data_IF_009065764507
#
_entry.id   IF_009065764507
#
_cell.length_a   1.000
_cell.length_b   1.000
_cell.length_c   1.000
_cell.angle_alpha   90.00
_cell.angle_beta   90.00
_cell.angle_gamma   90.00
#
_symmetry.space_group_name_H-M   'P 1'
#
loop_
_entity.id
_entity.type
_entity.pdbx_description
1 polymer ?
#
# COMPACT_ATOMS: atom_id res chain seq x y z
N UNK A 1 -18.67 7.34 9.62
CA UNK A 1 -18.18 7.28 8.18
C UNK A 1 -18.16 5.81 7.49
N UNK A 2 -18.41 5.60 6.62
CA UNK A 2 -18.56 3.90 5.88
C UNK A 2 -17.14 3.68 5.28
N UNK A 3 -16.49 2.94 5.66
CA UNK A 3 -14.96 2.96 5.11
C UNK A 3 -14.89 2.08 3.32
N UNK A 4 -13.80 2.46 2.78
CA UNK A 4 -14.19 2.00 1.56
C UNK A 4 -14.49 0.59 1.08
N UNK A 5 -15.59 0.09 0.19
CA UNK A 5 -16.08 -1.18 0.06
C UNK A 5 -15.09 -1.63 -1.22
N UNK A 6 -14.50 -2.39 -0.89
CA UNK A 6 -13.81 -3.41 -2.01
C UNK A 6 -14.34 -4.01 -2.96
N UNK A 7 -14.08 -3.71 -4.16
CA UNK A 7 -14.76 -4.65 -5.11
C UNK A 7 -14.75 -5.90 -5.23
N UNK A 8 -15.66 -7.16 -4.81
CA UNK A 8 -15.32 -8.55 -5.42
C UNK A 8 -14.93 -9.50 -6.63
N UNK A 9 -15.43 -8.49 -7.64
CA UNK A 9 -15.30 -9.04 -9.14
C UNK A 9 -15.30 -7.89 -10.09
N UNK A 10 -14.89 -7.83 -11.25
CA UNK A 10 -14.67 -7.09 -11.93
C UNK A 10 -13.36 -6.50 -12.16
N UNK A 11 -12.78 -5.65 -12.92
CA UNK A 11 -11.45 -5.54 -13.07
C UNK A 11 -10.61 -4.55 -12.02
N UNK A 12 -11.56 -3.62 -11.55
CA UNK A 12 -11.56 -2.88 -10.33
C UNK A 12 -11.11 -3.85 -9.11
N UNK A 13 -11.42 -5.02 -8.92
CA UNK A 13 -11.27 -6.02 -8.06
C UNK A 13 -9.66 -6.42 -7.22
N UNK A 14 -9.72 -6.11 -6.48
CA UNK A 14 -7.97 -6.63 -6.22
C UNK A 14 -7.93 -8.12 -6.04
N UNK A 15 -6.42 -8.24 -6.22
CA UNK A 15 -6.23 -9.93 -6.29
C UNK A 15 -6.42 -10.73 -4.73
N UNK A 16 -7.65 -11.68 -4.13
CA UNK A 16 -7.51 -12.24 -3.40
C UNK A 16 -7.26 -13.81 -3.58
N UNK A 17 -6.76 -14.43 -2.24
CA UNK A 17 -6.56 -15.95 -2.48
C UNK A 17 -7.79 -15.97 -1.04
N UNK A 18 -8.71 -17.24 -1.13
CA UNK A 18 -9.62 -17.93 0.14
C UNK A 18 -10.17 -16.41 0.38
N UNK A 19 -10.69 -15.17 -0.23
CA UNK A 19 -11.49 -14.70 0.54
C UNK A 19 -10.43 -12.93 1.06
N UNK A 20 -8.96 -13.69 1.04
CA UNK A 20 -8.02 -12.50 1.73
C UNK A 20 -7.75 -11.64 0.69
N UNK A 21 -6.78 -10.48 0.58
CA UNK A 21 -5.75 -9.99 0.01
C UNK A 21 -4.77 -10.78 -0.08
N UNK A 22 -4.32 -10.17 -1.22
CA UNK A 22 -3.09 -10.94 -1.47
C UNK A 22 -2.29 -9.79 -2.39
N UNK A 23 -0.78 -10.00 -1.43
CA UNK A 23 0.14 -9.02 -1.73
C UNK A 23 1.49 -9.87 -2.02
N UNK A 24 1.98 -9.49 -3.32
CA UNK A 24 3.01 -10.21 -3.71
C UNK A 24 4.57 -9.60 -3.72
N UNK A 25 4.38 -7.74 -2.98
CA UNK A 25 5.54 -7.55 -2.49
C UNK A 25 5.07 -6.92 -1.91
N UNK A 26 6.23 -6.36 -0.60
CA UNK A 26 5.79 -5.44 0.82
C UNK A 26 5.58 -3.95 -0.30
N UNK A 27 5.75 -3.90 -1.15
CA UNK A 27 5.31 -2.28 -1.04
C UNK A 27 3.74 -1.86 -1.72
N UNK A 28 3.02 -3.14 -1.85
CA UNK A 28 2.27 -3.51 -2.87
C UNK A 28 1.04 -3.47 -1.33
N UNK A 29 0.77 -3.73 -0.62
CA UNK A 29 0.25 -3.52 0.71
C UNK A 29 0.07 -2.10 1.09
N UNK A 30 1.41 -1.63 0.92
CA UNK A 30 1.49 -0.25 1.62
C UNK A 30 0.93 0.95 0.49
N UNK A 31 0.84 0.78 -0.51
CA UNK A 31 0.28 1.47 -1.88
C UNK A 31 -1.93 1.45 -1.58
N UNK A 32 -1.83 -0.07 -1.17
CA UNK A 32 -2.99 -0.59 -0.86
C UNK A 32 -3.62 0.45 0.22
N UNK A 33 -2.96 0.64 1.42
CA UNK A 33 -3.02 1.07 2.91
C UNK A 33 -2.88 2.43 2.51
N UNK A 34 -2.17 3.22 2.02
CA UNK A 34 -1.97 4.68 1.63
C UNK A 34 -3.35 4.81 1.06
N UNK A 35 -3.63 4.25 -0.08
CA UNK A 35 -5.10 4.87 -0.87
C UNK A 35 -6.02 5.25 0.09
N UNK A 36 -6.38 3.81 0.78
CA UNK A 36 -7.41 3.66 1.57
C UNK A 36 -7.57 4.94 3.17
N UNK A 37 -6.11 4.90 3.06
CA UNK A 37 -6.19 5.79 4.47
C UNK A 37 -6.18 7.55 4.14
N UNK A 38 -6.01 7.44 2.89
CA UNK A 38 -6.57 8.86 2.08
C UNK A 38 -7.55 9.59 1.50
N UNK A 39 -8.03 7.94 1.29
CA UNK A 39 -10.01 7.77 1.11
C UNK A 39 -10.87 8.69 2.89
N UNK A 40 -10.34 7.81 3.41
CA UNK A 40 -10.96 8.07 5.23
C UNK A 40 -10.43 9.25 5.48
N UNK A 41 -9.62 9.86 5.30
CA UNK A 41 -8.79 11.31 5.92
C UNK A 41 -9.83 11.96 4.95
N UNK A 42 -10.59 11.83 3.92
CA UNK A 42 -11.52 13.04 2.93
C UNK A 42 -10.76 13.64 1.87
N UNK A 43 -9.51 13.08 1.97
CA UNK A 43 -8.53 13.67 0.94
C UNK A 43 -9.38 13.63 -0.61
N UNK A 44 -9.39 12.29 -0.91
CA UNK A 44 -10.19 11.97 -1.93
C UNK A 44 -11.73 11.22 -1.84
N UNK A 45 -12.56 10.61 -2.35
CA UNK A 45 -13.53 9.90 -2.42
C UNK A 45 -13.31 8.84 -2.95
N UNK A 46 -13.50 7.86 -2.37
CA UNK A 46 -13.25 6.41 -2.19
C UNK A 46 -13.70 5.93 -4.02
N UNK A 47 -15.19 6.69 -4.35
CA UNK A 47 -15.65 6.78 -5.74
C UNK A 47 -14.54 7.18 -7.30
N UNK A 48 -14.41 8.27 -6.43
CA UNK A 48 -13.45 8.90 -7.72
C UNK A 48 -12.05 8.22 -7.92
N UNK A 49 -11.43 8.09 -6.77
CA UNK A 49 -10.29 6.91 -6.76
C UNK A 49 -10.78 5.27 -7.77
N UNK A 50 -11.66 4.83 -7.27
CA UNK A 50 -12.22 3.76 -8.10
C UNK A 50 -12.38 3.81 -9.54
N UNK A 51 -13.05 5.10 -10.14
CA UNK A 51 -13.07 5.43 -11.49
C UNK A 51 -12.04 5.54 -12.40
N UNK A 52 -11.01 6.23 -11.14
CA UNK A 52 -9.37 6.23 -11.71
C UNK A 52 -9.40 5.07 -12.22
N UNK A 53 -9.25 4.04 -11.29
CA UNK A 53 -8.55 2.80 -11.02
C UNK A 53 -9.20 1.94 -12.17
N UNK A 54 -10.11 2.36 -12.73
CA UNK A 54 -10.61 1.40 -13.91
C UNK A 54 -9.91 1.87 -15.10
N UNK A 55 -10.12 3.52 -15.03
CA UNK A 55 -9.44 4.03 -16.47
C UNK A 55 -7.98 3.91 -16.48
N UNK A 56 -6.85 3.68 -15.66
CA UNK A 56 -5.88 2.86 -15.11
C UNK A 56 -5.74 1.56 -15.98
N UNK A 57 -6.38 0.54 -15.19
CA UNK A 57 -6.54 -0.36 -15.65
C UNK A 57 -6.95 -0.86 -17.10
N UNK A 58 -7.93 0.10 -17.65
CA UNK A 58 -8.33 -0.05 -19.19
C UNK A 58 -6.94 0.39 -20.22
N UNK A 59 -6.42 1.27 -19.62
CA UNK A 59 -5.46 1.63 -20.57
C UNK A 59 -3.92 1.07 -20.39
N UNK A 60 -3.62 0.41 -19.50
CA UNK A 60 -2.73 -0.79 -19.77
C UNK A 60 -3.36 -2.31 -18.96
N UNK A 61 -4.42 -3.15 -19.67
CA UNK A 61 -4.45 -4.25 -19.31
C UNK A 61 -3.04 -5.40 -18.76
N UNK A 62 -1.92 -4.96 -18.84
CA UNK A 62 -0.70 -5.92 -18.66
C UNK A 62 0.16 -5.20 -17.65
N UNK A 63 -0.24 -3.74 -17.29
CA UNK A 63 0.40 -3.17 -15.99
C UNK A 63 0.06 -4.00 -14.75
N UNK A 64 1.23 -4.31 -13.94
CA UNK A 64 0.39 -5.23 -12.50
C UNK A 64 -0.31 -4.29 -11.63
N UNK A 65 -1.70 -4.72 -11.04
CA UNK A 65 -3.22 -4.06 -10.51
C UNK A 65 -2.62 -3.07 -9.35
N UNK A 66 -1.71 -3.31 -8.54
CA UNK A 66 -1.29 -2.71 -7.79
C UNK A 66 -0.27 -1.30 -7.89
N UNK A 67 0.37 -1.35 -9.39
CA UNK A 67 0.66 -0.25 -10.26
C UNK A 67 -0.44 0.80 -10.88
N UNK A 68 -1.44 0.25 -11.48
CA UNK A 68 -2.58 0.52 -11.17
C UNK A 68 -3.15 1.33 -10.24
N UNK A 69 -3.35 1.28 -9.48
CA UNK A 69 -3.65 1.33 -7.53
C UNK A 69 -2.96 2.74 -7.66
N UNK A 70 -1.56 2.30 -7.68
CA UNK A 70 -0.63 3.17 -6.48
C UNK A 70 -0.86 4.60 -7.91
N UNK A 71 -1.25 4.08 -9.31
CA UNK A 71 -1.12 5.50 -10.51
C UNK A 71 -2.50 6.10 -10.58
N UNK A 72 -3.87 5.23 -10.11
CA UNK A 72 -4.89 6.02 -9.84
C UNK A 72 -5.00 6.93 -8.62
N UNK A 73 -4.38 6.59 -7.49
CA UNK A 73 -3.51 7.37 -6.05
C UNK A 73 -3.19 8.55 -6.55
N UNK A 74 -2.17 8.70 -7.50
CA UNK A 74 -1.51 9.76 -7.66
C UNK A 74 -2.68 10.66 -8.61
N UNK A 75 -3.30 10.70 -9.53
CA UNK A 75 -4.26 10.98 -10.43
C UNK A 75 -5.42 11.76 -9.31
N UNK A 76 -5.52 10.97 -8.36
CA UNK A 76 -6.92 11.08 -7.53
C UNK A 76 -6.34 12.78 -6.65
N UNK A 77 -4.82 12.53 -5.91
CA UNK A 77 -3.96 13.50 -5.36
C UNK A 77 -3.53 14.82 -5.85
N UNK A 78 -3.22 14.59 -7.72
CA UNK A 78 -2.91 15.77 -8.72
C UNK A 78 -4.46 16.19 -8.72
N UNK A 79 -5.74 15.42 -8.88
CA UNK A 79 -6.80 16.35 -9.14
C UNK A 79 -7.16 16.96 -7.59
N UNK A 80 -6.91 16.27 -6.37
CA UNK A 80 -7.16 17.18 -5.21
C UNK A 80 -6.34 18.43 -5.13
N UNK A 81 -5.39 18.83 -6.02
CA UNK A 81 -4.70 19.90 -5.63
C UNK A 81 -3.60 19.57 -4.50
N UNK A 82 -3.37 18.27 -4.22
CA UNK A 82 -2.85 17.62 -3.09
C UNK A 82 -1.28 17.92 -3.54
N UNK A 83 -0.98 17.45 -4.63
CA UNK A 83 0.31 17.21 -5.20
C UNK A 83 0.25 18.20 -6.89
N UNK A 84 1.39 18.70 -6.52
CA UNK A 84 2.27 18.84 -8.11
C UNK A 84 2.82 17.66 -8.17
N UNK A 85 2.77 17.13 -9.24
CA UNK A 85 3.42 16.13 -10.55
C UNK A 85 4.58 15.63 -10.40
N UNK A 86 5.54 16.89 -10.59
CA UNK A 86 6.55 16.82 -10.84
C UNK A 86 7.53 16.72 -8.86
N UNK A 87 6.63 17.36 -8.48
CA UNK A 87 7.48 17.24 -6.59
C UNK A 87 7.35 15.38 -6.27
N UNK A 88 6.68 14.95 -6.89
CA UNK A 88 6.53 13.12 -5.99
C UNK A 88 7.59 12.70 -7.09
N UNK A 89 7.86 12.85 -8.25
CA UNK A 89 8.94 12.23 -9.21
C UNK A 89 10.51 12.50 -8.07
N UNK A 90 10.40 13.61 -7.86
CA UNK A 90 11.43 14.02 -7.27
C UNK A 90 11.81 13.57 -5.98
N UNK A 91 10.99 13.72 -5.13
CA UNK A 91 10.85 12.98 -4.06
C UNK A 91 11.27 11.63 -4.02
N UNK A 92 10.47 10.92 -5.19
CA UNK A 92 10.20 9.29 -4.87
C UNK A 92 12.14 9.07 -5.52
N UNK A 93 12.88 9.75 -6.23
CA UNK A 93 14.30 9.65 -6.63
C UNK A 93 14.96 9.86 -5.43
N UNK A 94 14.94 10.91 -4.80
CA UNK A 94 15.34 10.78 -3.18
C UNK A 94 15.23 10.03 -2.64
N UNK A 95 14.03 9.14 -2.40
CA UNK A 95 14.12 7.91 -1.23
C UNK A 95 14.57 7.23 -2.01
N UNK A 96 14.50 6.60 -3.08
CA UNK A 96 14.95 5.84 -4.03
C UNK A 96 16.53 5.85 -3.73
N UNK A 97 17.25 6.84 -4.04
CA UNK A 97 18.37 7.36 -3.60
C UNK A 97 19.10 6.92 -2.54
N UNK A 98 17.84 6.96 -1.31
CA UNK A 98 18.98 6.55 0.09
C UNK A 98 18.97 5.26 0.15
N UNK A 99 20.60 4.82 0.84
CA UNK A 99 20.72 3.48 1.03
C UNK A 99 20.06 3.04 2.09
N UNK A 100 19.93 1.41 1.49
CA UNK A 100 18.85 0.59 2.25
C UNK A 100 19.81 0.38 3.41
N UNK A 101 19.94 0.54 4.70
CA UNK A 101 20.54 0.24 5.70
C UNK A 101 20.63 0.64 6.90
N UNK A 102 19.63 1.55 7.11
CA UNK A 102 18.83 1.77 8.57
C UNK A 102 17.50 1.86 9.51
N UNK A 103 17.59 0.06 9.36
CA UNK A 103 16.39 -0.29 10.44
C UNK A 103 17.04 -2.04 10.80
N UNK A 104 17.68 -1.92 12.08
CA UNK A 104 18.23 -2.58 12.66
C UNK A 104 19.23 -2.61 13.93
N UNK A 105 19.48 -1.46 14.44
CA UNK A 105 19.73 -1.50 15.99
C UNK A 105 18.98 -2.59 16.91
N UNK A 106 18.91 -3.59 16.64
CA UNK A 106 18.98 -4.93 17.94
C UNK A 106 19.81 -4.64 18.89
N UNK A 107 19.75 -3.35 19.82
CA UNK A 107 20.27 -3.23 20.77
C UNK A 107 19.66 -4.40 21.72
N UNK A 108 20.56 -5.56 21.90
CA UNK A 108 20.68 -6.09 22.77
C UNK A 108 19.13 -6.40 23.89
N UNK A 109 18.37 -7.05 23.49
CA UNK A 109 17.27 -8.20 24.20
C UNK A 109 18.12 -9.07 24.79
N UNK A 110 18.65 -9.10 25.78
CA UNK A 110 19.62 -10.06 26.50
C UNK A 110 18.39 -11.63 26.79
N UNK A 111 18.17 -12.33 26.10
CA UNK A 111 17.45 -13.28 26.36
C UNK A 111 18.25 -13.84 28.30
N UNK A 112 17.30 -13.47 29.38
CA UNK A 112 17.77 -13.92 30.20
C UNK A 112 17.10 -15.53 30.36
N UNK A 113 18.25 -16.32 30.32
CA UNK A 113 17.71 -18.00 30.61
C UNK A 113 16.76 -18.62 31.39
N UNK A 114 15.44 -19.08 30.38
CA UNK A 114 14.37 -19.74 30.90
C UNK A 114 14.85 -20.90 30.88
N UNK A 115 15.58 -21.68 32.09
CA UNK A 115 16.30 -22.34 32.83
C UNK A 115 14.99 -23.64 32.57
N UNK A 116 14.76 -24.36 31.65
CA UNK A 116 14.15 -25.75 31.73
C UNK A 116 14.32 -26.77 32.71
N UNK A 117 14.56 -26.83 33.89
CA UNK A 117 13.90 -27.66 34.67
C UNK A 117 13.14 -28.37 34.56
N UNK A 118 13.44 -30.02 33.97
CA UNK A 118 12.86 -30.79 34.18
C UNK A 118 12.99 -31.59 35.33
N UNK A 119 12.16 -32.60 35.58
CA UNK A 119 12.27 -33.93 36.24
C UNK A 119 11.71 -33.70 37.84
N UNK A 120 10.55 -34.10 38.07
CA UNK A 120 9.83 -35.22 38.70
C UNK A 120 9.99 -35.47 40.15
N UNK A 121 8.75 -34.68 40.86
CA UNK A 121 8.12 -36.64 41.46
C UNK A 121 6.52 -36.37 41.60
#
# INVERSE_FOLDING_TARGET
>A
MSGPVLDTTGPAAPPRSNGELVFAAPWEGRAFGLAVALAEAGVFTWDGFRDRLVARIAADPAAPYYGCWLAACEDALVAAGRLDGAEVLTRAADLAARPAGHDHDHADHDHADHDHADHAR
#
